data_IF_596527566304
#
_entry.id   IF_596527566304
#
_cell.length_a   1.000
_cell.length_b   1.000
_cell.length_c   1.000
_cell.angle_alpha   90.00
_cell.angle_beta   90.00
_cell.angle_gamma   90.00
#
_symmetry.space_group_name_H-M   'P 1'
#
loop_
_entity.id
_entity.type
_entity.pdbx_description
1 polymer ?
#
# COMPACT_ATOMS: atom_id res chain seq x y z
N UNK A 1 -6.51 -25.40 8.68
CA UNK A 1 -5.40 -25.61 9.41
C UNK A 1 -5.68 -26.56 10.40
N UNK A 2 -5.68 -27.54 11.23
CA UNK A 2 -6.02 -28.62 11.74
C UNK A 2 -5.77 -27.71 13.50
N UNK A 3 -6.69 -27.75 14.36
CA UNK A 3 -7.27 -27.08 15.50
C UNK A 3 -6.45 -25.23 15.58
N UNK A 4 -7.21 -24.52 14.22
CA UNK A 4 -7.52 -23.15 14.35
C UNK A 4 -8.70 -23.26 15.25
N UNK A 5 -8.65 -22.32 16.26
CA UNK A 5 -9.77 -22.02 17.10
C UNK A 5 -10.75 -20.90 16.70
N UNK A 6 -11.63 -20.57 16.85
CA UNK A 6 -12.38 -19.23 16.90
C UNK A 6 -11.54 -18.05 17.05
N UNK A 7 -10.68 -17.86 18.47
CA UNK A 7 -10.11 -17.27 18.60
C UNK A 7 -8.80 -16.64 17.70
N UNK A 8 -8.39 -17.77 17.56
CA UNK A 8 -7.02 -17.20 16.34
C UNK A 8 -7.99 -16.63 14.80
N UNK A 9 -8.60 -17.16 14.63
CA UNK A 9 -9.73 -16.71 13.55
C UNK A 9 -10.15 -15.31 13.42
N UNK A 10 -10.51 -15.20 14.74
CA UNK A 10 -11.14 -13.48 15.42
C UNK A 10 -9.74 -12.59 15.27
N UNK A 11 -8.54 -12.88 16.04
CA UNK A 11 -7.70 -12.29 16.47
C UNK A 11 -6.81 -11.63 14.82
N UNK A 12 -6.89 -12.53 14.16
CA UNK A 12 -6.20 -12.58 12.84
C UNK A 12 -6.37 -11.39 12.17
N UNK A 13 -7.96 -10.82 12.23
CA UNK A 13 -8.60 -9.32 11.44
C UNK A 13 -7.68 -7.97 12.02
N UNK A 14 -8.43 -8.41 13.24
CA UNK A 14 -7.61 -6.99 13.93
C UNK A 14 -6.11 -6.57 13.90
N UNK A 15 -5.30 -7.68 14.03
CA UNK A 15 -3.85 -8.03 13.28
C UNK A 15 -3.52 -7.46 12.01
N UNK A 16 -4.64 -7.65 11.26
CA UNK A 16 -4.24 -7.40 9.69
C UNK A 16 -4.59 -5.54 9.61
N UNK A 17 -5.61 -5.54 10.19
CA UNK A 17 -5.87 -3.77 10.45
C UNK A 17 -5.05 -3.03 10.98
N UNK A 18 -4.30 -3.96 12.27
CA UNK A 18 -3.44 -2.54 12.97
C UNK A 18 -2.05 -2.70 11.90
N UNK A 19 -1.65 -3.91 11.67
CA UNK A 19 -0.33 -4.08 10.32
C UNK A 19 -0.77 -2.92 9.69
N UNK A 20 -1.59 -2.75 8.44
CA UNK A 20 -1.89 -2.17 7.74
C UNK A 20 -1.88 -0.59 8.10
N UNK A 21 -2.44 -0.17 8.94
CA UNK A 21 -2.57 1.19 10.46
C UNK A 21 -1.26 1.65 10.11
N UNK A 22 -0.36 1.10 10.68
CA UNK A 22 1.01 1.32 10.95
C UNK A 22 1.74 1.75 9.62
N UNK A 23 1.62 0.21 8.86
CA UNK A 23 2.34 0.85 7.58
C UNK A 23 1.82 2.19 6.78
N UNK A 24 0.63 2.12 6.80
CA UNK A 24 0.36 3.77 6.04
C UNK A 24 0.38 4.50 7.22
N UNK A 25 -0.10 4.94 8.33
CA UNK A 25 0.66 5.88 9.03
C UNK A 25 2.19 6.38 9.14
N UNK A 26 3.33 5.14 9.06
CA UNK A 26 4.56 5.86 8.23
C UNK A 26 4.62 6.46 7.01
N UNK A 27 4.04 6.43 5.96
CA UNK A 27 3.84 6.77 4.71
C UNK A 27 3.09 8.08 5.19
N UNK A 28 2.28 8.19 5.75
CA UNK A 28 1.43 9.64 5.63
C UNK A 28 2.23 10.63 6.40
N UNK A 29 2.89 10.17 7.55
CA UNK A 29 3.44 10.94 8.24
C UNK A 29 4.77 11.45 7.74
N UNK A 30 5.48 10.55 6.79
CA UNK A 30 6.70 11.13 6.32
C UNK A 30 6.65 12.34 5.69
N UNK A 31 6.10 13.36 4.69
CA UNK A 31 5.62 14.67 4.20
C UNK A 31 6.05 15.36 6.17
N UNK A 32 5.13 15.26 6.61
CA UNK A 32 5.38 16.11 8.27
C UNK A 32 6.59 15.77 9.23
N UNK A 33 7.24 15.02 8.45
CA UNK A 33 8.43 14.77 9.77
C UNK A 33 9.86 15.85 8.57
N UNK A 34 9.97 15.76 7.03
CA UNK A 34 10.39 16.19 6.51
C UNK A 34 10.48 17.82 6.29
N UNK A 35 9.09 18.17 6.55
CA UNK A 35 9.09 19.58 6.88
C UNK A 35 9.42 20.15 8.34
N UNK A 36 9.01 20.06 9.58
CA UNK A 36 8.72 20.31 11.13
C UNK A 36 10.20 19.96 11.63
N UNK A 37 10.50 18.49 12.01
CA UNK A 37 11.78 17.80 12.51
C UNK A 37 13.00 17.91 11.08
N UNK A 38 12.86 18.19 10.23
CA UNK A 38 14.31 17.73 9.05
C UNK A 38 14.55 19.11 8.38
N UNK A 39 13.40 19.84 8.52
CA UNK A 39 13.32 21.49 7.93
C UNK A 39 13.90 21.08 6.05
N UNK A 40 13.33 19.90 5.35
CA UNK A 40 13.79 19.56 4.44
C UNK A 40 13.51 20.76 3.28
N UNK A 41 14.72 21.60 2.23
CA UNK A 41 13.80 22.44 1.52
C UNK A 41 12.93 21.55 0.58
N UNK A 42 12.00 22.42 0.41
CA UNK A 42 10.90 22.22 -0.51
C UNK A 42 10.85 21.84 -1.51
N UNK A 43 11.58 22.25 -2.27
CA UNK A 43 12.02 21.83 -3.99
C UNK A 43 12.43 20.49 -3.87
N UNK A 44 12.86 19.84 -3.23
CA UNK A 44 13.54 18.61 -3.14
C UNK A 44 12.61 17.39 -2.10
N UNK A 45 11.86 17.86 -1.36
CA UNK A 45 10.66 16.79 -0.60
C UNK A 45 9.97 15.82 -1.53
N UNK A 46 9.87 15.64 -2.31
CA UNK A 46 9.01 15.13 -3.98
C UNK A 46 9.79 14.19 -3.98
N UNK A 47 11.51 14.41 -4.41
CA UNK A 47 12.60 13.40 -4.98
C UNK A 47 12.90 12.41 -3.39
N UNK A 48 12.82 13.46 -2.24
CA UNK A 48 13.24 12.80 -0.68
C UNK A 48 12.01 11.54 -0.76
N UNK A 49 10.93 11.83 -0.65
CA UNK A 49 9.76 11.17 -0.39
C UNK A 49 9.76 10.17 -1.11
N UNK A 50 9.55 10.04 -2.73
CA UNK A 50 9.69 8.87 -3.51
C UNK A 50 10.87 8.32 -3.90
N UNK A 51 12.04 8.75 -3.36
CA UNK A 51 13.12 7.85 -3.79
C UNK A 51 13.20 6.78 -2.41
N UNK A 52 12.57 7.47 -0.77
CA UNK A 52 12.73 6.81 0.35
C UNK A 52 11.70 5.51 -0.23
N UNK A 53 10.49 5.96 -0.37
CA UNK A 53 9.42 5.15 -0.65
C UNK A 53 9.96 3.76 -2.01
N UNK A 54 10.63 4.37 -2.91
CA UNK A 54 11.33 3.33 -4.12
C UNK A 54 12.34 2.38 -3.30
N UNK A 55 13.02 2.80 -2.44
CA UNK A 55 14.12 1.82 -1.44
C UNK A 55 13.32 1.35 -0.81
N UNK A 56 12.27 1.22 0.09
CA UNK A 56 11.52 0.86 0.98
C UNK A 56 10.58 -0.43 -0.11
N UNK A 57 10.19 -0.39 -1.41
CA UNK A 57 9.29 -1.43 -2.03
C UNK A 57 10.68 -2.23 -2.44
N UNK A 58 11.67 -1.71 -3.04
CA UNK A 58 12.84 -2.18 -3.42
C UNK A 58 13.17 -3.56 -2.55
N UNK A 59 13.59 -2.54 -1.17
CA UNK A 59 13.61 -3.70 0.04
C UNK A 59 12.50 -4.91 0.29
N UNK A 60 11.68 -4.51 0.33
CA UNK A 60 10.55 -5.23 0.49
C UNK A 60 10.67 -6.50 -0.18
N UNK A 61 10.75 -5.79 -2.01
CA UNK A 61 11.02 -7.06 -2.69
C UNK A 61 11.65 -8.17 -2.67
N UNK A 62 13.09 -7.49 -2.62
CA UNK A 62 14.25 -8.28 -1.97
C UNK A 62 14.05 -9.23 -0.71
N UNK A 63 13.07 -8.81 0.34
CA UNK A 63 13.49 -9.77 1.37
C UNK A 63 12.25 -10.54 1.57
N UNK A 64 10.84 -10.25 1.05
CA UNK A 64 9.73 -11.20 0.92
C UNK A 64 10.16 -12.80 0.61
N UNK A 65 11.11 -13.18 0.16
CA UNK A 65 11.45 -14.25 -0.62
C UNK A 65 12.50 -14.78 1.00
N UNK A 66 13.39 -13.91 1.59
CA UNK A 66 14.04 -14.55 2.45
C UNK A 66 12.96 -14.88 3.98
N UNK A 67 11.82 -13.64 3.85
CA UNK A 67 11.59 -14.02 5.40
C UNK A 67 10.30 -14.73 5.06
N UNK A 68 9.95 -15.20 4.02
CA UNK A 68 9.03 -16.81 3.76
C UNK A 68 9.92 -17.44 3.96
N UNK A 69 11.12 -17.66 3.85
CA UNK A 69 12.12 -19.26 3.96
C UNK A 69 12.04 -18.75 5.29
N UNK A 70 12.40 -17.67 5.77
CA UNK A 70 12.61 -17.89 7.30
C UNK A 70 11.48 -18.06 8.43
N UNK A 71 10.32 -17.87 7.92
CA UNK A 71 9.04 -18.22 8.48
C UNK A 71 8.50 -20.02 8.24
N UNK A 72 9.02 -20.36 7.79
CA UNK A 72 9.14 -22.30 6.99
C UNK A 72 9.85 -22.67 8.26
N UNK A 73 11.58 -22.04 8.33
CA UNK A 73 12.48 -22.09 9.06
C UNK A 73 12.06 -22.13 11.10
N UNK A 74 11.69 -20.64 11.39
CA UNK A 74 11.98 -20.54 13.04
C UNK A 74 10.40 -20.16 13.42
N UNK A 75 9.35 -20.16 12.21
CA UNK A 75 8.06 -20.44 12.26
C UNK A 75 7.25 -19.22 12.31
N UNK A 76 5.91 -19.76 11.68
CA UNK A 76 4.66 -18.44 11.62
C UNK A 76 5.43 -16.98 11.84
N UNK A 77 4.45 -17.51 13.39
CA UNK A 77 3.93 -16.75 14.43
C UNK A 77 5.50 -15.71 14.89
N UNK A 78 6.32 -16.43 15.25
CA UNK A 78 7.67 -15.72 16.08
C UNK A 78 8.14 -14.28 14.79
N UNK A 79 7.93 -15.19 13.33
CA UNK A 79 8.48 -14.25 12.35
C UNK A 79 7.42 -12.77 12.17
N UNK A 80 6.03 -12.94 12.29
CA UNK A 80 5.37 -11.45 12.28
C UNK A 80 5.32 -10.92 13.28
N UNK A 81 5.92 -11.31 14.79
CA UNK A 81 5.49 -10.81 15.63
C UNK A 81 6.96 -9.77 15.75
N UNK A 82 7.87 -10.73 15.34
CA UNK A 82 9.55 -9.95 15.53
C UNK A 82 9.23 -8.86 13.86
N UNK A 83 8.67 -8.86 12.84
CA UNK A 83 8.69 -7.56 12.21
C UNK A 83 7.90 -6.47 12.52
N UNK A 84 6.77 -6.95 13.34
CA UNK A 84 6.01 -5.65 14.33
C UNK A 84 7.23 -5.25 15.53
N UNK A 85 7.66 -5.70 15.64
CA UNK A 85 8.70 -5.18 16.63
C UNK A 85 9.59 -4.49 16.28
N UNK A 86 10.11 -5.22 14.94
CA UNK A 86 11.26 -4.12 14.07
C UNK A 86 10.68 -2.69 13.71
N UNK A 87 9.38 -2.72 13.19
CA UNK A 87 8.15 -1.63 12.84
C UNK A 87 8.58 -0.81 14.31
N UNK A 88 8.02 -1.71 15.45
CA UNK A 88 8.37 -0.65 16.30
C UNK A 88 9.68 0.15 16.80
N UNK A 89 10.57 -0.44 17.09
CA UNK A 89 11.60 0.07 17.10
C UNK A 89 12.01 1.50 15.77
N UNK A 90 11.40 1.26 14.96
CA UNK A 90 11.76 1.84 13.30
C UNK A 90 10.92 3.42 13.60
N UNK A 91 9.40 2.88 14.19
CA UNK A 91 8.47 4.19 15.12
C UNK A 91 9.55 5.43 15.99
N UNK A 92 9.50 4.02 16.96
CA UNK A 92 10.81 4.70 17.86
C UNK A 92 11.37 6.06 17.56
N UNK A 93 12.22 5.09 16.52
CA UNK A 93 13.64 6.25 16.17
C UNK A 93 13.20 7.13 14.97
N UNK A 94 12.28 6.99 14.03
CA UNK A 94 11.50 7.81 13.52
C UNK A 94 11.66 9.66 13.99
N UNK A 95 11.02 9.91 15.09
CA UNK A 95 10.81 11.14 15.53
C UNK A 95 12.41 11.79 16.09
N UNK A 96 13.02 10.97 16.16
CA UNK A 96 14.81 11.69 16.57
C UNK A 96 15.55 11.50 15.40
N UNK A 97 15.56 11.37 14.43
CA UNK A 97 16.19 11.69 13.03
C UNK A 97 16.63 13.04 12.91
N UNK A 98 17.86 13.90 12.50
CA UNK A 98 18.68 14.93 12.29
C UNK A 98 19.00 15.28 10.92
N UNK A 99 19.37 13.97 10.21
CA UNK A 99 19.34 14.62 8.76
C UNK A 99 18.35 13.43 7.89
N UNK A 100 19.08 13.50 6.45
CA UNK A 100 18.23 12.51 5.64
C UNK A 100 18.57 11.36 5.67
N UNK A 101 20.52 11.41 5.55
CA UNK A 101 20.69 10.02 5.96
C UNK A 101 20.09 8.46 7.21
N UNK A 102 19.39 9.43 7.74
CA UNK A 102 19.30 8.68 9.21
C UNK A 102 17.57 8.35 8.44
N UNK A 103 17.25 8.98 7.78
CA UNK A 103 15.84 8.57 7.71
C UNK A 103 15.75 7.91 7.08
N UNK A 104 16.52 7.46 5.73
CA UNK A 104 16.97 6.14 5.04
C UNK A 104 17.37 5.11 5.49
N UNK A 105 17.81 4.73 7.14
CA UNK A 105 18.54 3.80 7.86
C UNK A 105 16.91 3.60 8.24
N UNK A 106 16.64 4.45 8.94
CA UNK A 106 14.98 4.42 9.75
C UNK A 106 13.99 3.63 8.76
N UNK A 107 13.74 4.33 7.58
CA UNK A 107 13.40 3.68 6.80
C UNK A 107 13.49 2.19 5.94
N UNK A 108 14.74 1.93 6.20
CA UNK A 108 15.52 0.52 5.49
C UNK A 108 15.34 -0.54 6.91
N UNK A 109 15.15 0.03 8.12
CA UNK A 109 15.24 -0.65 9.09
C UNK A 109 13.50 -0.92 9.09
N UNK A 110 12.61 -0.22 8.90
CA UNK A 110 10.96 -0.04 8.93
C UNK A 110 10.88 -1.32 7.54
N UNK A 111 10.93 -1.30 6.66
CA UNK A 111 10.84 -1.80 5.33
C UNK A 111 11.46 -3.68 5.87
N UNK A 112 12.33 -4.02 6.76
CA UNK A 112 12.64 -5.03 6.69
C UNK A 112 11.54 -5.55 7.74
N UNK A 113 10.36 -4.89 8.46
CA UNK A 113 9.53 -5.22 9.41
C UNK A 113 8.41 -5.54 9.00
N UNK A 114 8.70 -4.54 7.77
CA UNK A 114 6.94 -4.66 6.80
C UNK A 114 7.07 -5.84 6.24
N UNK A 115 8.16 -6.06 5.72
CA UNK A 115 8.63 -7.52 4.81
C UNK A 115 8.97 -8.79 5.86
N UNK A 116 8.88 -8.91 6.66
CA UNK A 116 8.52 -9.87 7.59
C UNK A 116 6.65 -9.67 7.95
N UNK A 117 6.33 -8.53 8.23
CA UNK A 117 4.61 -9.20 8.95
C UNK A 117 4.14 -9.54 8.05
N UNK A 118 3.75 -8.61 6.54
CA UNK A 118 3.46 -9.04 5.25
C UNK A 118 3.44 -9.92 4.91
N UNK A 119 4.61 -10.26 4.57
CA UNK A 119 4.79 -11.86 3.79
C UNK A 119 4.15 -12.86 4.94
N UNK A 120 4.10 -12.87 6.68
CA UNK A 120 3.58 -13.92 7.16
C UNK A 120 2.19 -13.72 7.08
N UNK A 121 1.91 -12.26 6.99
CA UNK A 121 -0.05 -12.32 6.87
C UNK A 121 -0.25 -12.67 5.50
N UNK A 122 0.25 -12.74 4.78
CA UNK A 122 -0.43 -13.85 3.24
C UNK A 122 0.00 -14.95 3.50
N UNK A 123 0.89 -15.64 4.29
CA UNK A 123 1.24 -16.94 4.26
C UNK A 123 -0.29 -17.13 5.33
N UNK A 124 -0.75 -16.59 6.46
CA UNK A 124 -1.78 -17.34 6.98
C UNK A 124 -3.32 -17.41 6.37
N UNK A 125 -2.82 -16.22 5.24
CA UNK A 125 -4.34 -16.26 4.42
C UNK A 125 -4.51 -17.75 3.85
N UNK A 126 -3.28 -18.54 3.48
CA UNK A 126 -3.44 -19.90 2.82
C UNK A 126 -3.76 -21.11 3.99
N UNK A 127 -2.87 -21.09 5.28
CA UNK A 127 -3.02 -21.63 6.15
C UNK A 127 -4.52 -21.72 7.06
N UNK A 128 -4.37 -20.68 7.58
CA UNK A 128 -5.86 -21.11 8.46
C UNK A 128 -7.19 -20.77 7.86
N UNK A 129 -8.06 -21.05 6.68
CA UNK A 129 -9.21 -21.22 6.19
C UNK A 129 -9.11 -22.84 5.63
N UNK A 130 -9.76 -23.07 5.25
CA UNK A 130 -10.09 -24.24 4.34
C UNK A 130 -10.24 -23.71 3.02
N UNK A 131 -9.92 -24.96 1.77
CA UNK A 131 -9.97 -24.24 0.59
C UNK A 131 -11.13 -23.92 -0.43
N UNK A 132 -12.60 -23.85 0.42
CA UNK A 132 -13.21 -23.22 -0.18
C UNK A 132 -13.86 -21.80 1.07
N UNK A 133 -13.32 -21.60 2.12
CA UNK A 133 -13.49 -20.39 2.83
C UNK A 133 -12.24 -19.34 2.42
N UNK A 134 -11.02 -19.76 1.82
CA UNK A 134 -10.05 -19.23 1.39
C UNK A 134 -10.29 -17.24 0.85
N UNK A 135 -11.01 -17.64 -0.34
CA UNK A 135 -11.59 -16.39 -1.13
C UNK A 135 -12.47 -15.28 0.17
N UNK A 136 -13.12 -16.13 0.96
CA UNK A 136 -14.10 -15.42 2.03
C UNK A 136 -13.22 -14.39 3.16
N UNK A 137 -12.17 -15.50 3.05
CA UNK A 137 -11.37 -14.51 4.63
C UNK A 137 -10.27 -13.78 4.01
N UNK A 138 -9.82 -13.78 2.81
CA UNK A 138 -8.75 -12.53 2.27
C UNK A 138 -9.63 -11.54 1.66
N UNK A 139 -11.21 -11.87 1.39
CA UNK A 139 -12.33 -10.72 1.11
C UNK A 139 -12.34 -9.94 2.81
N UNK A 140 -12.56 -10.96 3.92
CA UNK A 140 -12.90 -9.89 5.20
C UNK A 140 -11.29 -9.22 5.33
N UNK A 141 -10.26 -9.66 5.05
CA UNK A 141 -8.42 -9.48 5.48
C UNK A 141 -8.89 -8.07 4.60
N UNK A 142 -9.11 -8.22 3.51
CA UNK A 142 -9.30 -6.63 2.66
C UNK A 142 -9.64 -5.41 3.51
N UNK A 143 -11.38 -5.84 3.63
CA UNK A 143 -12.41 -4.87 4.35
C UNK A 143 -11.66 -4.28 5.96
N UNK A 144 -10.74 -5.27 6.62
CA UNK A 144 -10.03 -4.81 7.57
C UNK A 144 -8.82 -3.89 7.61
N UNK A 145 -8.05 -4.44 6.34
CA UNK A 145 -7.02 -3.59 6.30
C UNK A 145 -7.56 -1.70 5.76
N UNK A 146 -8.93 -2.17 5.02
CA UNK A 146 -9.43 -0.61 4.50
C UNK A 146 -9.64 0.21 5.78
N UNK A 147 -10.38 -0.53 6.64
CA UNK A 147 -10.97 -0.25 7.86
C UNK A 147 -9.57 0.61 8.28
N UNK A 148 -8.36 -0.11 8.35
CA UNK A 148 -7.01 0.02 9.21
C UNK A 148 -6.67 1.32 8.73
N UNK A 149 -6.51 1.29 7.31
CA UNK A 149 -6.00 2.80 6.19
C UNK A 149 -7.28 4.25 6.63
N UNK A 150 -8.37 4.24 6.55
CA UNK A 150 -9.50 4.66 7.37
C UNK A 150 -9.57 5.38 8.40
N UNK A 151 -8.89 4.51 9.65
CA UNK A 151 -9.07 5.00 10.70
C UNK A 151 -7.67 5.45 10.75
N UNK A 152 -6.51 5.78 10.54
CA UNK A 152 -5.48 6.08 10.23
C UNK A 152 -5.63 7.32 9.70
N UNK A 153 -5.75 7.54 8.43
CA UNK A 153 -6.31 8.84 8.10
C UNK A 153 -6.68 10.01 8.83
N UNK A 154 -8.06 8.92 9.14
CA UNK A 154 -9.22 10.35 10.21
C UNK A 154 -8.83 10.59 11.42
N UNK A 155 -8.38 9.92 12.16
CA UNK A 155 -7.45 10.14 13.65
C UNK A 155 -6.07 9.60 13.67
N UNK A 156 -5.60 9.13 13.02
CA UNK A 156 -3.98 9.15 13.76
C UNK A 156 -3.29 10.52 13.00
N UNK A 157 -3.60 10.21 11.63
CA UNK A 157 -2.72 11.73 10.69
C UNK A 157 -3.17 12.96 11.45
N UNK A 158 -4.01 13.05 12.36
CA UNK A 158 -4.90 14.46 13.08
C UNK A 158 -4.02 14.66 14.20
N UNK A 159 -3.39 13.56 14.56
CA UNK A 159 -2.58 13.64 16.37
C UNK A 159 -2.08 14.96 15.71
N UNK A 160 -1.00 15.20 15.14
CA UNK A 160 -0.87 16.41 15.50
C UNK A 160 -1.13 17.80 15.68
N UNK A 161 -2.18 17.86 14.88
CA UNK A 161 -3.03 18.97 14.90
C UNK A 161 -3.92 19.27 16.21
N UNK A 162 -3.96 17.82 16.95
CA UNK A 162 -5.07 18.26 18.33
C UNK A 162 -3.80 18.16 19.11
N UNK A 163 -2.85 17.60 19.22
CA UNK A 163 -1.67 17.94 20.35
C UNK A 163 -1.05 19.44 20.53
N UNK A 164 -0.89 20.30 19.27
CA UNK A 164 -0.76 21.52 19.44
C UNK A 164 -1.61 22.15 19.48
N UNK A 165 -3.04 22.31 19.34
CA UNK A 165 -4.22 22.42 19.97
C UNK A 165 -4.13 22.26 21.29
N UNK A 166 -3.45 21.84 22.10
CA UNK A 166 -3.02 21.61 23.43
C UNK A 166 -2.09 22.33 23.70
N UNK A 167 -1.43 22.49 23.09
CA UNK A 167 -0.30 23.79 23.44
C UNK A 167 1.05 22.78 23.44
N UNK A 168 1.30 21.67 22.33
CA UNK A 168 2.84 21.15 22.61
C UNK A 168 2.99 22.11 20.96
N UNK A 169 4.52 22.35 20.81
CA UNK A 169 5.47 22.34 19.62
C UNK A 169 5.05 21.25 18.51
N UNK A 170 5.14 21.65 16.94
CA UNK A 170 5.32 21.01 16.19
C UNK A 170 6.13 19.80 16.37
N UNK A 171 7.35 19.53 16.83
CA UNK A 171 7.88 18.69 16.93
C UNK A 171 7.92 17.67 17.55
N UNK A 172 7.00 18.50 18.96
CA UNK A 172 6.64 17.00 20.27
C UNK A 172 5.39 16.97 19.63
N UNK A 173 4.46 17.46 18.90
CA UNK A 173 3.35 17.05 18.51
C UNK A 173 3.52 16.20 17.26
N UNK A 174 4.39 15.69 16.25
CA UNK A 174 5.18 14.68 15.84
C UNK A 174 5.60 13.52 16.58
N UNK A 175 5.73 13.69 17.18
CA UNK A 175 6.90 12.83 18.03
C UNK A 175 6.00 11.53 18.53
N UNK A 176 4.95 12.61 19.12
CA UNK A 176 3.83 11.67 20.23
C UNK A 176 3.00 10.56 19.32
N UNK A 177 2.70 12.11 17.90
CA UNK A 177 1.83 10.98 17.32
C UNK A 177 2.56 9.56 16.38
N UNK A 178 4.04 9.79 16.42
CA UNK A 178 4.82 8.67 15.71
C UNK A 178 4.82 7.18 17.19
N UNK A 179 5.13 7.77 18.29
CA UNK A 179 5.57 7.17 19.16
C UNK A 179 4.10 6.46 19.56
N UNK A 180 2.98 6.83 19.36
CA UNK A 180 0.89 6.19 19.21
C UNK A 180 1.94 5.01 18.02
N UNK A 181 2.37 5.17 17.30
CA UNK A 181 2.70 4.19 16.17
C UNK A 181 3.39 2.91 16.90
N UNK A 182 4.59 3.47 17.79
CA UNK A 182 5.18 2.70 18.37
C UNK A 182 4.42 1.32 19.02
N UNK A 183 3.31 1.97 20.09
CA UNK A 183 2.35 1.45 20.82
C UNK A 183 1.24 0.42 20.09
N UNK A 184 1.11 0.97 18.78
CA UNK A 184 0.24 0.31 18.11
C UNK A 184 0.59 -0.82 17.31
N UNK A 185 2.13 -1.21 17.06
CA UNK A 185 3.09 -2.21 17.05
C UNK A 185 3.41 -2.96 17.87
N UNK A 186 3.57 -2.62 19.00
CA UNK A 186 3.62 -3.42 20.35
C UNK A 186 2.52 -4.50 20.56
N UNK A 187 1.33 -3.53 20.76
CA UNK A 187 0.02 -4.34 20.84
C UNK A 187 -0.03 -5.43 19.88
N UNK A 188 0.41 -4.56 18.32
CA UNK A 188 -0.26 -6.05 17.42
C UNK A 188 0.61 -7.24 17.48
N UNK A 189 2.57 -6.93 17.90
CA UNK A 189 2.93 -8.52 17.99
C UNK A 189 2.54 -8.97 19.35
N UNK A 190 2.11 -8.24 19.96
CA UNK A 190 1.50 -8.93 21.73
C UNK A 190 0.59 -10.12 21.24
N UNK A 191 -0.77 -9.09 20.14
CA UNK A 191 -1.77 -10.20 19.77
C UNK A 191 -1.51 -11.53 19.21
N UNK A 192 -0.89 -10.95 18.25
CA UNK A 192 0.31 -12.16 17.30
C UNK A 192 0.86 -13.29 18.07
N UNK A 193 1.44 -12.78 19.10
CA UNK A 193 2.34 -13.62 20.10
C UNK A 193 1.33 -14.83 20.80
N UNK A 194 0.24 -14.17 21.50
CA UNK A 194 -0.81 -14.97 22.60
C UNK A 194 -1.90 -14.97 21.73
N UNK A 195 -2.17 -15.00 20.43
CA UNK A 195 -3.56 -15.31 20.17
C UNK A 195 -3.51 -15.91 18.98
N UNK A 196 -1.99 -15.68 18.10
CA UNK A 196 -2.18 -16.68 16.74
C UNK A 196 -1.52 -17.82 16.84
N UNK A 197 -1.93 -18.74 16.17
CA UNK A 197 -1.57 -19.91 16.52
C UNK A 197 -0.25 -20.05 15.57
N UNK A 198 0.99 -20.82 15.98
CA UNK A 198 2.09 -21.03 15.40
C UNK A 198 1.84 -21.58 14.16
N UNK A 199 2.34 -21.61 12.98
CA UNK A 199 1.72 -22.14 11.32
C UNK A 199 2.42 -23.73 11.78
N UNK A 200 1.99 -24.32 10.77
CA UNK A 200 2.65 -25.93 10.43
C UNK A 200 4.24 -25.70 9.82
N UNK A 201 4.76 -26.22 10.27
CA UNK A 201 6.12 -26.53 9.85
C UNK A 201 6.32 -27.11 8.74
N UNK A 202 6.30 -26.70 7.36
CA UNK A 202 5.77 -27.68 6.02
C UNK A 202 7.53 -28.03 6.05
N UNK A 203 7.36 -28.99 5.54
CA UNK A 203 9.33 -29.92 5.39
C UNK A 203 8.85 -29.16 3.56
N UNK A 204 9.93 -28.51 3.63
CA UNK A 204 10.58 -28.21 1.90
C UNK A 204 9.88 -28.46 1.28
N UNK A 205 8.68 -27.37 0.38
CA UNK A 205 8.74 -27.31 -0.96
C UNK A 205 9.58 -26.51 -1.25
N UNK A 206 10.75 -26.60 -2.61
CA UNK A 206 11.64 -26.26 -2.97
C UNK A 206 11.13 -25.07 -3.44
N UNK A 207 11.86 -24.23 -2.73
CA UNK A 207 11.80 -22.75 -3.36
C UNK A 207 12.88 -22.46 -4.29
N UNK A 208 11.73 -22.35 -5.54
CA UNK A 208 12.08 -22.26 -7.28
C UNK A 208 12.81 -20.77 -7.01
N UNK A 209 13.75 -20.62 -7.04
CA UNK A 209 14.64 -19.89 -7.67
C UNK A 209 14.06 -18.44 -7.90
N UNK A 210 14.15 -16.97 -7.26
CA UNK A 210 13.78 -16.05 -7.83
C UNK A 210 13.81 -15.85 -9.54
N UNK A 211 14.87 -16.05 -9.94
CA UNK A 211 15.55 -15.94 -10.89
C UNK A 211 14.74 -16.84 -12.19
N UNK A 212 13.91 -18.45 -11.74
CA UNK A 212 13.43 -19.40 -12.06
C UNK A 212 12.14 -18.83 -12.26
N UNK A 213 11.51 -18.21 -11.41
CA UNK A 213 10.15 -17.75 -10.88
C UNK A 213 9.83 -16.25 -11.73
N UNK A 214 10.43 -15.52 -12.07
CA UNK A 214 10.65 -14.93 -13.15
C UNK A 214 11.12 -14.82 -14.57
N UNK A 215 11.90 -16.09 -14.97
CA UNK A 215 11.74 -16.41 -16.27
C UNK A 215 10.46 -17.00 -16.72
N UNK A 216 10.53 -18.14 -16.26
CA UNK A 216 8.65 -18.74 -16.25
C UNK A 216 7.96 -17.53 -16.42
N UNK A 217 7.46 -16.99 -15.20
CA UNK A 217 6.50 -15.97 -15.48
C UNK A 217 6.61 -15.38 -16.63
N UNK A 218 7.44 -14.38 -17.26
CA UNK A 218 7.64 -13.61 -18.60
C UNK A 218 7.60 -14.83 -19.61
N UNK A 219 8.04 -15.74 -19.68
CA UNK A 219 7.99 -16.72 -20.76
C UNK A 219 6.22 -17.20 -20.64
N UNK A 220 5.86 -16.91 -19.91
CA UNK A 220 4.33 -17.28 -19.96
C UNK A 220 3.45 -15.67 -20.43
N UNK A 221 3.82 -14.74 -20.30
CA UNK A 221 3.66 -13.53 -20.70
C UNK A 221 3.87 -13.57 -22.25
N UNK A 222 4.98 -13.64 -22.79
CA UNK A 222 5.18 -13.97 -24.38
C UNK A 222 4.29 -15.19 -24.82
N UNK A 223 3.89 -16.01 -23.83
CA UNK A 223 3.16 -16.79 -25.00
C UNK A 223 1.71 -16.45 -24.84
N UNK A 224 1.18 -15.64 -23.90
CA UNK A 224 -0.66 -15.40 -23.92
C UNK A 224 -0.28 -14.00 -23.74
N UNK A 225 -0.94 -12.87 -24.73
CA UNK A 225 -1.85 -11.58 -24.36
C UNK A 225 -1.93 -11.03 -23.25
N UNK A 226 -2.89 -12.20 -22.65
CA UNK A 226 -3.97 -11.51 -21.24
C UNK A 226 -3.07 -11.58 -20.32
N UNK A 227 -2.21 -12.44 -20.10
CA UNK A 227 -0.97 -12.66 -19.22
C UNK A 227 -0.05 -11.20 -19.30
N UNK A 228 0.31 -10.82 -20.46
CA UNK A 228 0.80 -9.64 -20.74
C UNK A 228 0.22 -8.33 -20.35
N UNK A 229 -0.71 -8.18 -20.73
CA UNK A 229 -2.21 -7.63 -20.33
C UNK A 229 -2.67 -7.30 -18.87
N UNK A 230 -2.59 -8.34 -18.11
CA UNK A 230 -2.55 -8.90 -16.52
C UNK A 230 -1.36 -7.94 -15.84
N UNK A 231 0.04 -7.92 -16.33
CA UNK A 231 1.47 -7.30 -15.70
C UNK A 231 0.89 -6.09 -15.74
N UNK A 232 0.82 -5.38 -17.27
CA UNK A 232 0.76 -4.23 -17.47
C UNK A 232 -0.11 -3.45 -16.68
N UNK A 233 -1.51 -4.44 -16.57
CA UNK A 233 -2.47 -3.80 -15.18
C UNK A 233 -2.01 -3.70 -14.06
N UNK A 234 -1.33 -4.62 -13.64
CA UNK A 234 -1.05 -4.99 -12.42
C UNK A 234 -0.09 -3.81 -11.90
N UNK A 235 1.15 -3.19 -12.58
CA UNK A 235 2.27 -2.44 -12.74
C UNK A 235 1.14 -0.96 -12.63
N UNK A 236 0.31 -0.59 -13.23
CA UNK A 236 -0.54 0.80 -12.92
C UNK A 236 -1.34 0.37 -11.72
N UNK A 237 -1.85 -0.45 -11.32
CA UNK A 237 -2.80 -0.19 -10.31
C UNK A 237 -2.45 -0.29 -9.04
N UNK A 238 -0.95 -0.80 -9.35
CA UNK A 238 -0.38 -1.00 -7.66
C UNK A 238 0.60 0.56 -7.66
N UNK A 239 0.94 1.14 -8.72
CA UNK A 239 0.92 2.25 -8.84
C UNK A 239 0.75 3.46 -8.37
N UNK A 240 -0.62 3.03 -8.61
CA UNK A 240 -1.93 4.40 -8.15
C UNK A 240 -1.86 4.38 -6.59
N UNK A 241 -1.65 3.40 -5.86
CA UNK A 241 -1.49 3.15 -4.17
C UNK A 241 -0.28 3.86 -3.71
N UNK A 242 0.73 4.39 -4.50
CA UNK A 242 1.48 5.12 -3.70
C UNK A 242 1.40 6.60 -4.39
N UNK A 243 0.99 6.65 -5.43
CA UNK A 243 0.08 7.91 -5.93
C UNK A 243 -0.77 9.18 -4.34
N UNK A 244 -1.78 7.85 -4.26
CA UNK A 244 -2.95 8.39 -3.39
C UNK A 244 -2.42 8.08 -2.18
N UNK A 245 -1.19 7.38 -1.48
CA UNK A 245 -0.81 6.79 0.08
C UNK A 245 0.11 8.48 0.15
N UNK A 246 1.09 8.63 -0.14
CA UNK A 246 2.23 9.45 -0.52
C UNK A 246 1.69 11.12 -0.91
N UNK A 247 1.45 11.10 -2.24
CA UNK A 247 1.30 12.37 -2.26
C UNK A 247 0.04 12.90 -2.48
N UNK A 248 -0.44 12.40 -2.12
CA UNK A 248 -1.93 13.45 -1.59
C UNK A 248 -1.96 14.20 -0.20
N UNK A 249 -0.97 13.81 0.66
CA UNK A 249 -0.29 14.41 2.17
C UNK A 249 0.40 15.25 1.62
N UNK A 250 1.20 15.57 0.77
CA UNK A 250 2.28 15.44 0.43
C UNK A 250 1.34 17.03 -0.41
N UNK A 251 1.12 17.25 -1.57
CA UNK A 251 0.32 18.05 -2.13
C UNK A 251 -0.64 18.81 -1.05
N UNK A 252 -1.49 18.30 -0.14
CA UNK A 252 -2.40 19.26 0.22
C UNK A 252 -1.41 20.18 1.56
N UNK A 253 -0.82 19.32 2.09
CA UNK A 253 0.29 20.13 2.94
C UNK A 253 1.03 21.19 2.20
N UNK A 254 1.50 21.16 1.19
CA UNK A 254 2.57 22.11 0.52
C UNK A 254 1.54 23.14 0.08
N UNK A 255 0.11 22.77 -0.39
CA UNK A 255 -0.69 23.97 -1.38
C UNK A 255 -0.83 24.71 0.23
N UNK A 256 -1.21 23.97 0.99
CA UNK A 256 -1.66 25.02 2.69
C UNK A 256 -0.45 25.92 2.59
N UNK A 257 0.77 25.87 2.91
CA UNK A 257 2.09 25.75 3.56
C UNK A 257 2.04 27.57 2.49
N UNK A 258 2.08 27.08 0.83
CA UNK A 258 2.15 28.23 -0.04
C UNK A 258 1.18 29.31 -0.30
N UNK A 259 -0.14 29.44 0.50
CA UNK A 259 -1.16 30.10 0.53
C UNK A 259 -1.55 30.41 2.09
N UNK A 260 -0.09 30.36 2.97
CA UNK A 260 -0.22 31.20 4.02
C UNK A 260 -1.03 29.97 5.24
N UNK A 261 -1.69 29.33 5.23
CA UNK A 261 -2.00 27.85 6.19
C UNK A 261 -0.97 27.26 6.56
N UNK A 262 -1.54 26.92 7.69
CA UNK A 262 -0.36 25.76 8.90
C UNK A 262 -0.12 24.87 8.40
N UNK A 263 0.69 23.45 8.04
CA UNK A 263 0.72 22.07 7.83
C UNK A 263 -0.30 21.45 8.05
N UNK A 264 -0.92 21.65 9.90
CA UNK A 264 -1.68 20.69 10.33
C UNK A 264 -3.12 21.47 9.51
N UNK A 265 -3.79 22.14 8.81
CA UNK A 265 -5.07 22.18 7.84
C UNK A 265 -4.14 21.44 6.52
N UNK A 266 -3.25 21.47 6.30
CA UNK A 266 -2.86 20.90 4.92
C UNK A 266 -3.25 18.87 4.98
N UNK A 267 -2.68 18.84 6.46
CA UNK A 267 -3.03 17.30 6.63
C UNK A 267 -4.67 17.27 6.80
N UNK A 268 -5.24 18.21 7.73
CA UNK A 268 -6.77 17.61 8.05
C UNK A 268 -7.50 17.70 6.85
N UNK A 269 -6.70 18.56 5.41
CA UNK A 269 -7.59 18.14 4.22
C UNK A 269 -7.22 16.55 3.09
N UNK A 270 -5.84 16.11 3.87
CA UNK A 270 -5.45 14.81 3.17
C UNK A 270 -6.38 13.87 3.90
N UNK A 271 -6.53 14.38 5.28
CA UNK A 271 -7.27 13.29 5.97
C UNK A 271 -8.62 13.21 5.65
N UNK A 272 -8.96 14.14 4.70
CA UNK A 272 -10.71 13.73 4.13
C UNK A 272 -10.70 13.20 2.75
N UNK A 273 -9.61 13.43 2.31
CA UNK A 273 -9.28 13.17 0.77
C UNK A 273 -9.02 11.56 0.39
N UNK A 274 -8.12 10.81 1.12
CA UNK A 274 -7.44 9.94 1.40
C UNK A 274 -8.96 8.85 1.83
N UNK A 275 -9.71 9.16 2.81
CA UNK A 275 -10.42 8.13 3.07
C UNK A 275 -12.00 7.93 2.50
N UNK A 276 -11.98 9.06 1.42
CA UNK A 276 -12.97 9.11 0.55
C UNK A 276 -12.83 8.42 -0.76
N UNK A 277 -11.42 8.72 -1.14
CA UNK A 277 -11.08 7.63 -2.07
C UNK A 277 -11.14 6.22 -1.37
N UNK A 278 -10.19 5.86 -0.49
CA UNK A 278 -10.19 4.52 0.37
C UNK A 278 -11.59 4.03 0.04
N UNK A 279 -13.02 4.75 0.79
CA UNK A 279 -14.08 3.86 1.05
C UNK A 279 -14.85 4.12 -0.30
N UNK A 280 -14.60 4.67 -1.09
CA UNK A 280 -15.07 4.40 -2.93
C UNK A 280 -14.44 3.16 -3.34
N UNK A 281 -12.91 2.81 -2.90
CA UNK A 281 -12.61 1.65 -3.82
C UNK A 281 -13.34 0.48 -3.08
N UNK A 282 -13.61 0.24 -1.37
CA UNK A 282 -14.32 -0.93 -0.69
C UNK A 282 -16.10 -0.80 -1.32
N UNK A 283 -16.37 0.27 -1.74
CA UNK A 283 -17.98 0.09 -2.22
C UNK A 283 -17.51 -0.42 -3.71
N UNK A 284 -16.91 0.83 -4.62
CA UNK A 284 -17.08 0.01 -6.27
C UNK A 284 -16.50 -1.52 -6.28
N UNK A 285 -15.14 -1.54 -5.43
CA UNK A 285 -14.91 -2.95 -5.74
C UNK A 285 -15.67 -4.18 -6.22
N UNK A 286 -16.80 -4.77 -5.05
CA UNK A 286 -17.57 -5.55 -5.47
C UNK A 286 -17.94 -5.41 -6.46
N UNK A 287 -18.96 -4.48 -6.76
CA UNK A 287 -19.99 -3.76 -8.15
C UNK A 287 -18.79 -3.94 -9.26
N UNK A 288 -17.46 -3.69 -8.88
CA UNK A 288 -16.80 -4.19 -10.10
C UNK A 288 -16.44 -5.67 -10.61
N UNK A 289 -16.45 -6.17 -9.71
CA UNK A 289 -16.31 -8.05 -9.52
C UNK A 289 -17.33 -8.29 -10.28
N UNK A 290 -18.85 -8.03 -9.88
CA UNK A 290 -20.18 -8.51 -10.68
C UNK A 290 -20.10 -7.89 -12.16
N UNK A 291 -20.22 -6.96 -12.61
CA UNK A 291 -19.70 -6.02 -13.66
C UNK A 291 -19.21 -6.58 -14.40
N UNK A 292 -17.91 -7.25 -14.11
CA UNK A 292 -16.70 -8.34 -15.09
C UNK A 292 -17.28 -9.51 -15.06
N UNK A 293 -17.88 -9.92 -14.28
CA UNK A 293 -18.18 -11.32 -14.83
C UNK A 293 -18.98 -11.62 -15.28
N UNK A 294 -20.36 -10.47 -15.96
CA UNK A 294 -21.01 -10.51 -17.03
C UNK A 294 -20.65 -9.69 -18.39
N UNK A 295 -19.63 -9.22 -17.97
CA UNK A 295 -19.18 -8.24 -19.35
C UNK A 295 -17.70 -8.64 -20.07
N UNK A 296 -17.18 -10.09 -18.96
CA UNK A 296 -15.96 -10.43 -19.63
C UNK A 296 -14.76 -10.07 -19.31
N UNK A 297 -13.49 -10.68 -19.13
CA UNK A 297 -12.45 -9.62 -18.16
C UNK A 297 -11.52 -8.67 -19.29
N UNK A 298 -11.57 -8.59 -20.30
CA UNK A 298 -11.48 -7.76 -21.13
C UNK A 298 -11.86 -6.56 -21.08
N UNK A 299 -12.88 -6.62 -21.41
CA UNK A 299 -14.27 -5.48 -21.56
C UNK A 299 -14.10 -5.15 -19.81
N UNK A 300 -13.88 -5.59 -18.88
CA UNK A 300 -14.01 -5.09 -17.45
C UNK A 300 -12.54 -4.74 -17.28
N UNK A 301 -11.31 -4.85 -17.85
CA UNK A 301 -10.34 -3.46 -17.57
C UNK A 301 -10.33 -2.74 -18.60
N UNK A 302 -10.57 -2.89 -19.51
CA UNK A 302 -11.30 -1.18 -20.68
C UNK A 302 -11.99 -0.16 -19.62
N UNK A 303 -13.14 -0.66 -19.51
CA UNK A 303 -14.03 0.15 -18.36
C UNK A 303 -13.37 0.38 -17.20
N UNK A 304 -12.42 -0.30 -16.80
CA UNK A 304 -11.89 -0.35 -15.19
C UNK A 304 -10.83 0.97 -15.48
N UNK A 305 -10.02 0.68 -16.32
CA UNK A 305 -8.73 1.53 -16.58
C UNK A 305 -9.32 3.12 -17.25
N UNK A 306 -10.13 2.95 -18.12
CA UNK A 306 -11.04 3.92 -18.40
C UNK A 306 -11.20 4.83 -17.20
N UNK A 307 -11.79 4.64 -16.19
CA UNK A 307 -12.28 5.44 -14.82
C UNK A 307 -11.03 6.07 -14.06
N UNK A 308 -10.08 4.67 -14.04
CA UNK A 308 -8.88 5.28 -13.36
C UNK A 308 -7.91 6.42 -14.17
N UNK A 309 -7.80 6.40 -15.65
CA UNK A 309 -7.38 7.19 -16.64
C UNK A 309 -8.12 8.26 -16.14
N UNK A 310 -9.41 8.61 -16.02
CA UNK A 310 -10.08 10.07 -16.33
C UNK A 310 -9.73 10.41 -14.51
N UNK A 311 -10.19 9.68 -13.76
CA UNK A 311 -9.99 10.12 -12.30
C UNK A 311 -8.88 11.05 -11.91
N UNK A 312 -7.92 9.68 -12.32
CA UNK A 312 -6.30 10.48 -12.13
C UNK A 312 -5.48 11.66 -12.97
N UNK A 313 -6.29 11.77 -13.84
CA UNK A 313 -5.91 12.78 -15.05
C UNK A 313 -6.88 14.24 -14.37
N UNK A 314 -8.13 13.87 -14.08
CA UNK A 314 -9.01 14.65 -13.55
C UNK A 314 -8.33 14.99 -11.90
N UNK A 315 -7.66 14.68 -11.60
CA UNK A 315 -7.17 14.72 -10.05
C UNK A 315 -5.99 15.69 -10.49
N UNK A 316 -4.86 15.19 -11.37
CA UNK A 316 -4.14 16.34 -11.86
C UNK A 316 -4.14 18.02 -12.84
N UNK A 317 -5.71 17.68 -12.54
CA UNK A 317 -5.96 19.45 -13.01
C UNK A 317 -7.04 19.97 -11.88
N UNK A 318 -6.90 19.56 -10.68
CA UNK A 318 -7.30 20.08 -9.50
C UNK A 318 -6.32 21.22 -8.66
N UNK A 319 -6.85 22.51 -9.27
CA UNK A 319 -6.05 23.41 -8.92
C UNK A 319 -5.73 23.75 -7.45
N UNK A 320 -6.96 23.72 -6.91
CA UNK A 320 -7.21 23.58 -5.15
C UNK A 320 -7.31 22.66 -4.28
N UNK A 321 -6.86 21.79 -3.92
CA UNK A 321 -7.15 21.24 -3.09
C UNK A 321 -8.04 21.23 -2.05
N UNK A 322 -7.96 22.50 -1.03
CA UNK A 322 -8.87 22.45 -0.09
C UNK A 322 -10.10 22.94 -1.03
N UNK A 323 -10.73 22.74 -1.60
CA UNK A 323 -12.16 23.55 -2.26
C UNK A 323 -12.72 22.30 -2.40
N UNK A 324 -13.95 22.22 -2.40
CA UNK A 324 -15.04 20.84 -1.84
C UNK A 324 -14.70 20.39 -4.02
N UNK A 325 -14.56 21.08 -4.82
CA UNK A 325 -14.26 20.68 -6.28
C UNK A 325 -13.39 19.32 -6.08
N UNK A 326 -12.67 19.12 -5.42
CA UNK A 326 -11.69 17.61 -5.07
C UNK A 326 -12.68 16.35 -4.64
N UNK A 327 -13.80 16.45 -4.04
CA UNK A 327 -14.74 15.42 -3.83
C UNK A 327 -15.09 14.56 -4.85
N UNK A 328 -15.71 15.02 -5.81
CA UNK A 328 -16.31 14.16 -7.14
C UNK A 328 -15.01 13.93 -7.74
N UNK A 329 -14.13 14.85 -8.07
CA UNK A 329 -12.91 13.84 -8.73
C UNK A 329 -12.56 12.28 -7.91
N UNK A 330 -12.25 12.92 -6.39
CA UNK A 330 -11.35 11.82 -5.52
C UNK A 330 -12.24 10.55 -5.75
N UNK A 331 -13.51 10.89 -5.79
CA UNK A 331 -14.90 9.74 -6.09
C UNK A 331 -14.44 9.05 -6.93
N UNK A 332 -14.27 9.63 -7.91
CA UNK A 332 -14.21 8.67 -9.52
C UNK A 332 -13.08 8.45 -9.57
N UNK A 333 -11.93 8.96 -8.98
CA UNK A 333 -10.13 8.51 -8.85
C UNK A 333 -10.44 6.78 -7.94
N UNK A 334 -10.79 6.64 -7.13
CA UNK A 334 -11.58 5.60 -6.22
C UNK A 334 -12.28 4.56 -6.48
N UNK A 335 -12.90 5.04 -7.94
CA UNK A 335 -14.10 3.86 -8.47
C UNK A 335 -13.42 3.78 -9.42
N UNK A 336 -12.01 3.87 -10.21
CA UNK A 336 -11.28 4.08 -11.49
C UNK A 336 -10.04 2.62 -10.16
N UNK A 337 -9.36 3.51 -9.37
CA UNK A 337 -8.61 2.20 -8.66
C UNK A 337 -9.11 1.32 -7.75
N UNK A 338 -9.83 1.03 -7.52
CA UNK A 338 -10.59 -0.25 -7.11
C UNK A 338 -11.46 -0.85 -8.19
N UNK A 339 -12.04 -0.56 -9.38
CA UNK A 339 -12.37 -1.26 -10.51
C UNK A 339 -10.92 -1.97 -11.02
N UNK A 340 -10.02 -1.06 -11.28
CA UNK A 340 -8.69 -2.12 -12.01
C UNK A 340 -7.98 -3.07 -11.35
N UNK A 341 -7.98 -2.66 -9.37
CA UNK A 341 -7.15 -4.02 -8.87
C UNK A 341 -8.04 -4.97 -9.09
N UNK A 342 -9.49 -5.13 -9.18
CA UNK A 342 -10.20 -6.18 -9.39
C UNK A 342 -10.23 -6.90 -10.67
N UNK A 343 -10.27 -5.62 -11.95
CA UNK A 343 -9.83 -6.31 -13.08
C UNK A 343 -9.04 -6.90 -13.27
N UNK A 344 -7.88 -6.58 -12.94
CA UNK A 344 -6.15 -7.55 -13.03
C UNK A 344 -6.52 -8.88 -12.48
N UNK A 345 -6.68 -8.45 -11.19
CA UNK A 345 -6.74 -9.71 -10.45
C UNK A 345 -7.91 -10.94 -11.00
N UNK A 346 -8.54 -10.42 -11.73
CA UNK A 346 -9.53 -11.32 -11.85
C UNK A 346 -9.16 -12.15 -13.04
N UNK A 347 -8.58 -11.10 -14.09
CA UNK A 347 -7.97 -11.66 -15.58
C UNK A 347 -6.76 -12.69 -15.35
N UNK A 348 -5.88 -12.01 -14.51
CA UNK A 348 -4.65 -13.32 -14.16
C UNK A 348 -5.27 -14.42 -13.81
N UNK A 349 -6.03 -14.23 -12.99
CA UNK A 349 -6.63 -15.78 -11.74
C UNK A 349 -7.83 -16.67 -13.00
N UNK A 350 -7.86 -16.01 -14.06
CA UNK A 350 -8.76 -17.13 -14.88
C UNK A 350 -7.58 -17.63 -16.36
N UNK A 351 -6.64 -16.51 -16.46
CA UNK A 351 -5.86 -16.95 -17.09
C UNK A 351 -4.36 -17.61 -17.14
N UNK A 352 -4.01 -17.76 -15.52
CA UNK A 352 -3.20 -18.24 -15.32
C UNK A 352 -3.00 -20.18 -15.22
N UNK A 353 -2.31 -20.29 -15.60
CA UNK A 353 -1.89 -22.06 -15.95
C UNK A 353 -2.03 -22.58 -14.63
N UNK A 354 -2.57 -23.79 -14.59
CA UNK A 354 -2.79 -24.46 -13.63
C UNK A 354 -2.10 -25.07 -13.01
N UNK A 355 -0.68 -25.86 -13.87
CA UNK A 355 0.61 -26.16 -13.33
C UNK A 355 1.93 -25.03 -13.12
N UNK A 356 1.77 -23.87 -13.54
CA UNK A 356 2.32 -22.42 -13.17
C UNK A 356 2.15 -21.38 -12.22
N UNK A 357 0.26 -21.55 -12.18
CA UNK A 357 -0.54 -20.54 -11.43
C UNK A 357 0.57 -19.83 -10.41
N UNK A 358 1.11 -20.37 -9.37
CA UNK A 358 1.45 -19.67 -8.47
C UNK A 358 3.27 -18.94 -9.28
N UNK A 359 3.86 -19.37 -9.84
CA UNK A 359 4.68 -18.78 -11.02
C UNK A 359 4.61 -17.41 -11.30
N UNK A 360 3.13 -17.71 -11.95
CA UNK A 360 2.43 -16.32 -12.93
C UNK A 360 1.67 -15.38 -11.70
N UNK A 361 1.59 -15.95 -10.73
CA UNK A 361 0.91 -14.79 -10.10
C UNK A 361 1.97 -14.02 -9.14
N UNK A 362 3.20 -14.70 -8.95
CA UNK A 362 4.03 -14.04 -8.47
C UNK A 362 4.58 -12.74 -8.98
N UNK A 363 4.72 -13.38 -10.78
CA UNK A 363 5.47 -12.27 -11.50
C UNK A 363 4.00 -11.20 -11.32
N UNK A 364 3.31 -11.71 -11.68
CA UNK A 364 2.05 -10.71 -11.72
C UNK A 364 2.16 -9.47 -10.20
N UNK A 365 2.72 -10.26 -9.06
CA UNK A 365 2.57 -9.05 -7.48
C UNK A 365 4.45 -8.63 -7.67
N UNK A 366 5.15 -9.03 -8.91
CA UNK A 366 6.36 -8.50 -8.94
C UNK A 366 6.19 -6.92 -10.04
N UNK A 367 5.23 -7.47 -11.05
CA UNK A 367 4.98 -6.66 -11.62
C UNK A 367 4.40 -4.86 -11.38
N UNK A 368 3.46 -5.03 -10.15
CA UNK A 368 3.05 -4.62 -9.34
C UNK A 368 3.70 -3.60 -8.20
N UNK A 369 4.97 -4.42 -8.18
CA UNK A 369 6.14 -3.64 -7.06
C UNK A 369 6.94 -3.20 -7.85
N UNK A 370 6.80 -2.93 -9.04
CA UNK A 370 7.93 -1.97 -9.65
C UNK A 370 6.93 -1.04 -10.45
N UNK A 371 5.95 -1.07 -10.70
CA UNK A 371 4.44 0.05 -10.94
C UNK A 371 4.87 0.96 -9.34
N UNK A 372 5.04 -0.09 -8.19
CA UNK A 372 4.93 1.14 -6.95
C UNK A 372 6.51 1.69 -6.40
N UNK A 373 7.63 1.24 -7.49
CA UNK A 373 8.70 1.67 -7.09
C UNK A 373 9.32 3.22 -8.73
N UNK A 374 8.19 3.03 -9.06
CA UNK A 374 8.24 3.99 -10.56
C UNK A 374 7.53 4.89 -10.15
N UNK A 375 5.97 4.58 -9.65
CA UNK A 375 5.65 5.33 -9.13
C UNK A 375 5.81 6.50 -7.96
N UNK A 376 6.63 5.99 -7.11
CA UNK A 376 7.47 6.57 -5.83
C UNK A 376 9.01 7.23 -6.09
N UNK A 377 9.17 7.02 -7.23
CA UNK A 377 10.63 7.12 -7.80
C UNK A 377 10.48 8.91 -8.74
N UNK A 378 9.61 8.00 -10.21
CA UNK A 378 9.36 9.27 -10.54
C UNK A 378 8.29 10.18 -10.52
N UNK A 379 7.05 10.09 -9.45
CA UNK A 379 6.43 10.44 -9.26
C UNK A 379 7.16 11.85 -7.92
N UNK A 380 7.66 11.25 -7.38
CA UNK A 380 8.64 12.46 -6.40
C UNK A 380 9.67 13.47 -7.92
N UNK A 381 10.04 13.22 -8.58
CA UNK A 381 10.76 14.00 -9.52
C UNK A 381 9.27 14.93 -9.84
N UNK A 382 8.46 14.39 -10.71
CA UNK A 382 7.31 15.06 -11.50
C UNK A 382 6.74 15.81 -10.16
N UNK A 383 6.48 15.40 -8.79
CA UNK A 383 5.75 16.27 -7.62
C UNK A 383 6.70 17.63 -7.31
N UNK A 384 7.88 17.71 -7.91
CA UNK A 384 8.64 18.88 -7.46
C UNK A 384 8.93 19.89 -8.15
N UNK A 385 8.20 19.69 -9.72
CA UNK A 385 8.10 20.14 -10.83
C UNK A 385 6.67 20.79 -11.10
N UNK A 386 5.73 19.60 -10.41
CA UNK A 386 4.09 20.19 -10.70
C UNK A 386 3.48 18.99 -9.69
N UNK A 387 2.60 19.45 -8.54
CA UNK A 387 2.46 18.72 -7.23
C UNK A 387 1.17 17.73 -7.63
N UNK A 388 0.69 17.78 -8.69
CA UNK A 388 -0.17 17.08 -9.85
C UNK A 388 0.25 16.07 -10.30
N UNK A 389 1.63 16.61 -10.39
CA UNK A 389 2.35 15.56 -11.59
C UNK A 389 2.22 14.16 -11.24
N UNK A 390 2.29 13.73 -10.29
CA UNK A 390 2.18 11.99 -10.12
C UNK A 390 0.56 11.58 -10.86
N UNK A 391 -0.29 12.32 -10.32
CA UNK A 391 -1.71 12.13 -10.62
C UNK A 391 -1.55 11.92 -12.35
N UNK A 392 -1.10 12.77 -12.59
CA UNK A 392 -1.21 12.95 -14.59
C UNK A 392 -0.40 11.93 -15.33
N UNK A 393 1.13 11.30 -14.30
CA UNK A 393 1.46 10.01 -14.75
C UNK A 393 1.20 8.74 -14.87
N UNK A 394 0.10 8.68 -13.19
CA UNK A 394 -1.16 7.59 -13.34
C UNK A 394 -1.93 7.38 -14.17
N UNK A 395 -2.77 8.71 -14.75
CA UNK A 395 -3.22 9.19 -15.82
C UNK A 395 -3.02 8.78 -17.07
N UNK A 396 -1.98 9.00 -17.77
CA UNK A 396 -1.39 8.04 -19.11
C UNK A 396 -0.83 7.16 -18.80
N UNK A 397 -0.71 6.24 -17.78
CA UNK A 397 -0.12 4.82 -17.12
C UNK A 397 -1.36 4.27 -17.76
N UNK A 398 -2.64 4.72 -16.66
CA UNK A 398 -4.00 3.79 -16.86
C UNK A 398 -4.51 4.08 -18.37
N UNK A 399 -4.80 5.09 -18.94
CA UNK A 399 -4.89 5.40 -20.14
C UNK A 399 -4.35 4.13 -21.55
N UNK A 400 -2.81 4.24 -21.07
CA UNK A 400 -2.14 3.01 -22.10
C UNK A 400 -2.58 2.07 -21.69
N UNK A 401 -2.99 1.66 -20.51
CA UNK A 401 -3.46 0.01 -20.45
C UNK A 401 -4.87 0.16 -20.82
N UNK A 402 -5.39 0.70 -20.96
CA UNK A 402 -6.38 0.91 -21.61
C UNK A 402 -6.01 0.73 -22.82
N UNK A 403 -5.85 1.36 -23.60
CA UNK A 403 -5.35 0.98 -24.93
C UNK A 403 -5.14 -0.30 -25.23
N UNK A 404 -3.93 -0.54 -24.84
CA UNK A 404 -3.14 -2.32 -24.67
C UNK A 404 -4.56 -3.48 -24.58
N UNK A 405 -5.64 -2.86 -24.03
CA UNK A 405 -6.64 -4.15 -23.75
C UNK A 405 -7.75 -3.70 -24.84
N UNK A 406 -7.62 -2.35 -25.61
CA UNK A 406 -8.60 -2.35 -26.62
C UNK A 406 -7.76 -3.66 -27.93
N UNK A 407 -6.75 -3.54 -27.88
CA UNK A 407 -5.78 -3.65 -29.43
C UNK A 407 -5.32 -5.49 -28.70
#
# INVERSE_FOLDING_TARGET
>A
MPGVGKMNALSFFPVAMLNNSVFTLMNFMQPYILEEHLGIPREVQGVVVGSVATMQEVMILLLTATMGVLADKVGRRPVFAMGLLIMSIAYFCFPLMNDVYQLYIVRAIFAVGVSAASTVLLIFTGDYPQELSRGRMIGIMGMFQGIGVTATSLFLVRMPSVFQERGFDSIEAGTYTLWIGTLICLLAATIVYIFLKPGLHQKKQSTSSFKKLFSEGLQAAKNDSDIRLAYFASLAARGDLIVVGLFTFLWTSRYALDNGMSIGEGYARGAIIVPIIASTVIVTSPIFGFIIDRIGRINGIIIAFFFAAAGYTAMGFVENPMSNAVIPVAILLGMGEGAAIISSTALIGKRAPAAIRGTVFGAFAMCGAVGQIIAGGLGGVLFDYLYTGPYLMMGFLNFTVMLLAIY
#
